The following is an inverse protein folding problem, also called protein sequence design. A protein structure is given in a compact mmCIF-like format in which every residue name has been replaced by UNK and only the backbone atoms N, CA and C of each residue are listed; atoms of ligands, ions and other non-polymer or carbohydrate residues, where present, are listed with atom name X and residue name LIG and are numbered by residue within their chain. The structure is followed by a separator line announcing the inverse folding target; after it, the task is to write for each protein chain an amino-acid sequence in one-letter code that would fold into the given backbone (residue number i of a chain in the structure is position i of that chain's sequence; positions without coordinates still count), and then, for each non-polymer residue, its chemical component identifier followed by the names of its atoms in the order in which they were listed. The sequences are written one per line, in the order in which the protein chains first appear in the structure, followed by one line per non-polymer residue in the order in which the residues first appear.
data_IF_283383033562
#
_entry.id   IF_283383033562
#
_cell.length_a   1.000
_cell.length_b   1.000
_cell.length_c   1.000
_cell.angle_alpha   90.00
_cell.angle_beta   90.00
_cell.angle_gamma   90.00
#
_symmetry.space_group_name_H-M   'P 1'
#
loop_
_entity.id
_entity.type
_entity.pdbx_description
1 polymer ?
#
# COMPACT_ATOMS: atom_id res chain seq x y z
N UNK A 1 0.93 11.95 15.07
CA UNK A 1 -0.30 11.46 14.29
C UNK A 1 -1.29 11.62 14.62
N UNK A 2 -1.66 11.85 15.44
CA UNK A 2 -3.10 12.08 16.26
C UNK A 2 -4.48 12.67 15.33
N UNK A 3 -3.81 13.64 14.92
CA UNK A 3 -4.34 14.87 14.47
C UNK A 3 -5.04 14.52 12.80
N UNK A 4 -4.30 13.95 11.85
CA UNK A 4 -5.13 13.40 10.11
C UNK A 4 -5.93 12.79 10.38
N UNK A 5 -6.09 11.64 11.56
CA UNK A 5 -6.95 10.54 11.23
C UNK A 5 -8.10 11.09 12.49
N UNK A 6 -8.18 11.94 12.76
CA UNK A 6 -9.39 12.92 13.73
C UNK A 6 -10.01 13.64 12.03
N UNK A 7 -9.41 14.46 11.60
CA UNK A 7 -9.74 15.18 10.84
C UNK A 7 -10.89 14.53 9.78
N UNK A 8 -9.96 13.23 8.99
CA UNK A 8 -10.83 12.55 8.40
C UNK A 8 -12.23 11.94 8.65
N UNK A 9 -12.02 11.41 9.87
CA UNK A 9 -12.95 11.06 10.61
C UNK A 9 -14.44 11.98 10.44
N UNK A 10 -14.00 13.22 10.84
CA UNK A 10 -14.62 14.22 10.71
C UNK A 10 -15.48 14.38 9.57
N UNK A 11 -14.64 14.58 8.34
CA UNK A 11 -15.08 14.52 7.01
C UNK A 11 -16.05 13.65 7.09
N UNK A 12 -15.61 12.68 6.76
CA UNK A 12 -16.67 11.58 6.44
C UNK A 12 -17.93 11.48 7.41
N UNK A 13 -18.04 11.48 8.24
CA UNK A 13 -19.19 12.13 9.15
C UNK A 13 -20.64 13.59 8.62
N UNK A 14 -19.43 14.40 7.98
CA UNK A 14 -20.35 15.28 7.02
C UNK A 14 -20.44 14.69 5.90
N UNK A 15 -19.84 14.08 4.97
CA UNK A 15 -20.66 13.86 4.21
C UNK A 15 -21.58 12.81 3.84
N UNK A 16 -21.43 11.83 4.51
CA UNK A 16 -22.72 10.58 5.11
C UNK A 16 -23.93 11.56 5.44
N UNK A 17 -23.85 12.41 6.21
CA UNK A 17 -24.72 13.39 6.88
C UNK A 17 -25.56 14.62 5.70
N UNK A 18 -24.77 14.82 4.51
CA UNK A 18 -24.88 15.37 3.74
C UNK A 18 -25.65 14.68 2.71
N UNK A 19 -25.13 13.16 2.62
CA UNK A 19 -25.45 12.32 1.80
C UNK A 19 -27.36 11.71 1.93
N UNK A 20 -27.08 11.36 3.65
CA UNK A 20 -28.21 10.61 3.82
C UNK A 20 -29.41 11.98 3.80
N UNK A 21 -28.99 13.49 4.18
CA UNK A 21 -30.20 14.49 4.26
C UNK A 21 -30.27 15.00 2.42
N UNK A 22 -29.99 15.30 1.62
CA UNK A 22 -30.27 15.06 0.58
C UNK A 22 -30.89 14.13 -0.44
N UNK A 23 -30.91 12.53 -0.16
CA UNK A 23 -31.21 11.69 -0.79
C UNK A 23 -32.23 11.15 0.47
N UNK A 24 -32.82 11.24 1.51
CA UNK A 24 -33.54 10.82 2.44
C UNK A 24 -35.07 10.76 1.72
N UNK A 25 -35.60 10.36 1.85
CA UNK A 25 -37.44 10.14 1.21
C UNK A 25 -37.37 10.23 -0.51
N UNK A 26 -35.98 10.22 -1.16
CA UNK A 26 -35.74 10.49 -2.66
C UNK A 26 -35.01 9.53 -3.65
N UNK A 27 -34.88 8.59 -2.55
CA UNK A 27 -33.65 7.16 -2.90
C UNK A 27 -34.34 5.84 -2.02
N UNK A 28 -33.74 4.94 -2.43
CA UNK A 28 -34.55 3.70 -1.70
C UNK A 28 -33.77 3.44 -0.48
N UNK A 29 -34.15 3.17 0.76
CA UNK A 29 -33.52 2.99 2.47
C UNK A 29 -32.64 1.91 2.15
N UNK A 30 -32.50 1.10 1.32
CA UNK A 30 -31.61 0.25 1.41
C UNK A 30 -30.37 0.45 0.82
N UNK A 31 -30.10 0.94 -0.30
CA UNK A 31 -28.85 1.52 -1.19
C UNK A 31 -28.85 2.83 -0.08
N UNK A 32 -29.22 3.72 -0.18
CA UNK A 32 -28.36 4.43 1.58
C UNK A 32 -27.89 4.20 2.33
N UNK A 33 -28.35 3.44 3.06
CA UNK A 33 -27.72 2.45 4.20
C UNK A 33 -26.60 1.77 3.96
N UNK A 34 -26.64 1.14 2.71
CA UNK A 34 -25.15 0.18 1.79
C UNK A 34 -24.24 1.25 1.69
N UNK A 35 -24.79 2.62 1.12
CA UNK A 35 -23.59 3.39 0.42
C UNK A 35 -23.35 4.35 1.91
N UNK A 36 -23.98 4.15 2.86
CA UNK A 36 -23.53 4.88 4.19
C UNK A 36 -22.59 3.86 4.70
N UNK A 37 -22.53 2.32 5.36
CA UNK A 37 -22.25 1.72 5.37
C UNK A 37 -20.32 1.52 4.81
N UNK A 38 -20.85 2.08 3.31
CA UNK A 38 -19.62 2.07 2.64
C UNK A 38 -18.58 2.91 3.11
N UNK A 39 -18.98 4.45 3.47
CA UNK A 39 -18.29 4.90 4.19
C UNK A 39 -17.47 4.65 5.16
N UNK A 40 -18.26 4.03 6.21
CA UNK A 40 -17.38 3.16 7.41
C UNK A 40 -16.03 3.00 6.52
N UNK A 41 -16.16 1.80 5.71
CA UNK A 41 -14.93 1.20 5.44
C UNK A 41 -13.56 2.02 4.63
N UNK A 42 -14.62 3.39 4.14
CA UNK A 42 -13.46 4.25 3.77
C UNK A 42 -12.14 4.78 4.57
N UNK A 43 -12.99 5.42 5.88
CA UNK A 43 -11.72 5.39 7.39
C UNK A 43 -10.62 4.39 7.49
N UNK A 44 -11.43 2.91 7.19
CA UNK A 44 -10.30 1.96 7.02
C UNK A 44 -9.21 1.42 5.70
N UNK A 45 -9.28 2.43 5.15
CA UNK A 45 -7.41 2.27 4.37
C UNK A 45 -6.76 2.00 5.72
N UNK A 46 -6.55 0.93 6.05
CA UNK A 46 -5.42 0.44 7.44
C UNK A 46 -4.06 0.50 6.51
N UNK A 47 -3.44 1.15 6.63
CA UNK A 47 -1.98 1.65 6.35
C UNK A 47 -0.98 0.49 6.97
N UNK A 48 0.10 -0.49 7.08
CA UNK A 48 1.47 -0.50 7.51
C UNK A 48 2.08 0.56 7.48
N UNK A 49 2.93 0.76 8.46
CA UNK A 49 3.82 2.13 8.31
C UNK A 49 5.27 1.24 7.92
N UNK A 50 6.09 0.72 6.68
CA UNK A 50 7.22 0.23 6.56
C UNK A 50 8.52 0.73 6.80
N UNK A 51 9.70 0.59 6.56
CA UNK A 51 10.70 0.42 6.11
C UNK A 51 11.51 0.02 5.05
N UNK A 52 12.01 0.77 3.91
CA UNK A 52 12.39 -0.03 2.73
C UNK A 52 13.90 -0.04 2.73
N UNK A 53 14.16 -0.86 1.78
CA UNK A 53 16.22 -0.54 1.50
C UNK A 53 16.30 -1.26 -0.50
N UNK A 54 16.27 -0.50 -1.25
CA UNK A 54 16.68 -1.27 -1.97
C UNK A 54 18.49 -1.34 -2.70
N UNK A 55 19.19 -2.19 -2.76
CA UNK A 55 20.46 -1.87 -2.88
C UNK A 55 20.65 -3.24 -4.14
N UNK A 56 21.73 -2.14 -4.98
CA UNK A 56 21.45 -2.47 -7.24
C UNK A 56 22.79 -2.02 -7.58
N UNK A 57 23.05 -2.23 -9.19
CA UNK A 57 23.40 -1.62 -9.50
C UNK A 57 23.04 -2.21 -11.08
N UNK A 58 22.80 -1.31 -11.52
CA UNK A 58 22.72 -1.42 -13.11
C UNK A 58 21.52 -2.02 -13.82
N UNK A 59 21.82 -3.81 -13.98
CA UNK A 59 20.82 -4.44 -14.05
C UNK A 59 20.08 -5.28 -12.87
N UNK A 60 20.64 -5.14 -11.97
CA UNK A 60 20.11 -5.88 -10.45
C UNK A 60 20.09 -5.21 -9.53
N UNK A 61 19.39 -5.61 -8.38
CA UNK A 61 18.74 -4.89 -7.23
C UNK A 61 18.14 -6.11 -5.98
N UNK A 62 18.45 -5.68 -4.92
CA UNK A 62 17.50 -6.43 -4.11
C UNK A 62 16.90 -5.48 -3.08
N UNK A 63 15.60 -6.01 -2.96
CA UNK A 63 15.16 -5.24 -2.07
C UNK A 63 14.45 -5.40 -0.61
N UNK A 64 14.70 -4.69 0.11
CA UNK A 64 13.89 -5.31 1.55
C UNK A 64 12.87 -4.38 1.88
N UNK A 65 11.86 -4.92 2.62
CA UNK A 65 10.36 -3.66 3.04
C UNK A 65 10.68 -4.63 4.54
N UNK A 66 10.47 -3.75 4.95
CA UNK A 66 10.28 -4.28 7.11
C UNK A 66 8.76 -3.43 7.05
N UNK A 67 7.86 -4.23 7.68
CA UNK A 67 6.65 -4.01 8.27
C UNK A 67 6.75 -3.61 9.77
N UNK A 68 6.37 -2.33 10.12
CA UNK A 68 6.84 -1.72 11.25
C UNK A 68 5.60 -1.49 12.18
N UNK A 69 4.72 -2.41 12.06
CA UNK A 69 3.31 -2.61 12.41
C UNK A 69 3.34 -4.18 13.07
N UNK A 70 4.16 -5.08 12.19
CA UNK A 70 4.17 -6.48 12.52
C UNK A 70 5.91 -6.93 12.48
N UNK A 71 5.52 -8.53 12.40
CA UNK A 71 6.79 -9.10 12.47
C UNK A 71 6.95 -9.55 10.83
N UNK A 72 6.26 -8.49 9.75
CA UNK A 72 6.36 -9.64 8.58
C UNK A 72 7.69 -8.55 7.48
N UNK A 73 8.65 -9.22 6.98
CA UNK A 73 9.52 -8.54 6.00
C UNK A 73 9.44 -9.38 4.97
N UNK A 74 9.47 -8.40 3.65
CA UNK A 74 9.57 -8.58 2.30
C UNK A 74 11.02 -8.76 2.18
N UNK A 75 11.58 -9.60 1.04
CA UNK A 75 12.70 -9.67 0.26
C UNK A 75 12.44 -10.10 -1.01
N UNK A 76 13.17 -9.80 -2.25
CA UNK A 76 13.01 -9.51 -3.60
C UNK A 76 14.29 -9.25 -4.65
N UNK A 77 14.90 -10.24 -5.35
CA UNK A 77 15.61 -10.26 -6.14
C UNK A 77 14.90 -9.14 -7.69
N UNK A 78 15.68 -8.51 -7.71
CA UNK A 78 14.56 -7.55 -9.20
C UNK A 78 16.04 -7.11 -10.19
N UNK A 79 15.14 -7.69 -11.30
CA UNK A 79 16.13 -7.53 -12.62
C UNK A 79 15.81 -6.05 -13.54
N UNK A 80 16.13 -4.92 -13.27
CA UNK A 80 15.86 -3.85 -13.96
C UNK A 80 16.74 -2.66 -15.00
N UNK A 81 16.91 -1.31 -14.86
CA UNK A 81 17.63 -0.59 -15.39
C UNK A 81 17.69 0.81 -13.71
N UNK A 82 18.82 0.87 -13.44
CA UNK A 82 19.10 2.02 -12.62
C UNK A 82 20.35 1.34 -11.08
N UNK A 83 20.81 2.86 -10.35
CA UNK A 83 21.56 2.22 -9.37
C UNK A 83 21.38 1.83 -8.16
N UNK A 84 19.89 1.83 -7.78
CA UNK A 84 19.27 0.87 -6.88
C UNK A 84 19.61 1.20 -5.97
N UNK A 85 20.37 2.49 -5.13
CA UNK A 85 21.11 2.59 -4.07
C UNK A 85 19.95 3.62 -3.44
N UNK A 86 18.84 3.33 -2.44
CA UNK A 86 17.99 4.36 -1.58
C UNK A 86 17.91 3.24 -0.35
N UNK A 87 17.00 4.13 0.50
CA UNK A 87 16.28 4.08 1.75
C UNK A 87 15.25 5.02 1.73
N UNK A 88 14.06 4.39 2.15
CA UNK A 88 13.08 5.38 2.29
C UNK A 88 11.74 5.09 3.99
N UNK A 89 11.45 5.24 4.11
CA UNK A 89 9.97 5.36 5.71
C UNK A 89 8.87 5.53 4.08
N UNK A 90 7.69 4.28 4.76
CA UNK A 90 6.35 5.07 3.96
C UNK A 90 5.39 4.01 5.00
N UNK A 91 3.97 3.83 3.55
CA UNK A 91 3.36 2.96 3.94
C UNK A 91 2.94 1.78 3.23
N UNK A 92 2.70 0.47 3.24
CA UNK A 92 1.66 -0.19 2.73
C UNK A 92 0.63 -0.50 2.89
N UNK A 93 -0.27 -0.33 1.54
CA UNK A 93 -1.43 -0.43 1.28
C UNK A 93 -2.21 -1.73 0.44
N UNK A 94 -3.19 -2.22 0.90
CA UNK A 94 -3.38 -2.75 0.54
C UNK A 94 -4.43 -2.78 -1.05
N UNK A 95 -4.56 -3.86 -1.85
CA UNK A 95 -5.52 -3.52 -3.31
C UNK A 95 -6.94 -4.21 -2.92
N UNK A 96 -7.93 -3.41 -3.53
CA UNK A 96 -9.28 -3.58 -3.05
C UNK A 96 -10.01 -5.00 -2.91
N UNK A 97 -10.58 -5.95 -2.26
CA UNK A 97 -10.84 -7.30 -2.14
C UNK A 97 -9.65 -7.99 -1.43
N UNK A 98 -8.37 -7.13 -1.02
CA UNK A 98 -7.35 -8.23 -0.21
C UNK A 98 -6.72 -7.38 0.81
N UNK A 99 -6.48 -8.41 1.41
CA UNK A 99 -5.85 -8.34 3.35
C UNK A 99 -4.51 -8.03 2.85
N UNK A 100 -3.88 -7.73 4.49
CA UNK A 100 -2.14 -7.88 4.95
C UNK A 100 -1.76 -8.97 4.23
N UNK A 101 -3.00 -9.86 5.40
CA UNK A 101 -2.34 -11.31 5.45
C UNK A 101 -2.42 -11.98 3.94
N UNK A 102 -2.89 -11.52 2.95
CA UNK A 102 -3.05 -11.79 1.57
C UNK A 102 -1.67 -11.36 0.68
N UNK A 103 -1.23 -10.38 1.28
CA UNK A 103 0.08 -9.27 0.59
C UNK A 103 1.07 -10.62 1.30
N UNK A 104 1.02 -10.61 2.48
CA UNK A 104 1.99 -11.89 3.04
C UNK A 104 2.14 -13.13 2.88
N UNK A 105 0.81 -13.59 2.30
CA UNK A 105 0.89 -15.39 2.10
C UNK A 105 1.25 -15.51 0.34
N UNK A 106 0.51 -14.41 -0.30
CA UNK A 106 0.49 -14.81 -1.61
C UNK A 106 1.26 -14.09 -2.69
N UNK A 107 2.24 -12.65 -2.26
CA UNK A 107 3.06 -12.25 -3.08
C UNK A 107 3.91 -13.25 -3.61
N UNK A 108 4.32 -13.51 -4.87
CA UNK A 108 5.55 -14.13 -5.42
C UNK A 108 6.29 -13.41 -6.42
N UNK A 109 5.78 -11.74 -6.76
CA UNK A 109 6.63 -11.38 -7.53
C UNK A 109 6.26 -10.08 -7.37
N UNK A 110 7.09 -9.21 -7.80
CA UNK A 110 7.04 -7.47 -7.34
C UNK A 110 7.54 -6.15 -8.62
N UNK A 111 7.14 -5.62 -8.44
CA UNK A 111 7.81 -4.08 -9.65
C UNK A 111 8.31 -2.92 -8.49
N UNK A 112 8.97 -2.50 -9.02
CA UNK A 112 9.61 -1.50 -8.42
C UNK A 112 9.88 -0.37 -9.34
N UNK A 113 9.46 0.85 -8.69
CA UNK A 113 9.56 2.02 -9.12
C UNK A 113 10.50 3.48 -8.70
N UNK A 114 11.61 3.10 -8.31
CA UNK A 114 12.64 3.81 -7.30
C UNK A 114 12.61 5.32 -8.36
N UNK A 115 12.19 6.64 -8.25
CA UNK A 115 12.55 7.96 -8.46
C UNK A 115 12.96 8.66 -7.49
N UNK A 116 13.85 9.44 -8.05
CA UNK A 116 14.59 10.54 -6.42
C UNK A 116 13.86 11.00 -5.76
N UNK A 117 12.49 11.36 -5.79
CA UNK A 117 11.67 12.05 -4.46
C UNK A 117 10.15 10.67 -4.40
N UNK A 118 10.47 9.77 -4.88
CA UNK A 118 9.17 8.79 -4.50
C UNK A 118 9.51 7.12 -4.81
N UNK A 119 9.18 6.25 -3.97
CA UNK A 119 9.66 5.16 -4.02
C UNK A 119 8.40 4.39 -4.08
N UNK A 120 7.68 3.55 -5.10
CA UNK A 120 6.85 2.19 -5.49
C UNK A 120 7.38 0.84 -5.62
N UNK A 121 6.75 -0.11 -4.89
CA UNK A 121 6.35 -1.13 -4.81
C UNK A 121 5.24 -2.13 -5.37
N UNK A 122 5.03 -2.53 -6.07
CA UNK A 122 3.77 -3.21 -6.17
C UNK A 122 3.72 -4.82 -6.35
N UNK A 123 3.35 -5.62 -5.44
CA UNK A 123 3.22 -6.43 -5.47
C UNK A 123 2.25 -7.84 -5.71
N UNK A 124 2.45 -8.90 -6.31
CA UNK A 124 1.65 -9.52 -7.04
C UNK A 124 1.22 -10.64 -6.77
N UNK A 125 -0.07 -11.47 -6.67
CA UNK A 125 0.14 -13.07 -6.42
C UNK A 125 0.92 -13.62 -7.56
N UNK A 126 0.67 -14.91 -8.00
CA UNK A 126 1.01 -16.12 -9.14
C UNK A 126 -0.14 -16.09 -9.91
N UNK A 127 -1.27 -15.33 -10.02
CA UNK A 127 -1.96 -14.75 -11.14
C UNK A 127 -1.74 -13.57 -12.11
N UNK A 128 -1.11 -13.16 -11.25
CA UNK A 128 -0.52 -11.82 -11.48
C UNK A 128 -1.70 -10.47 -11.03
N UNK A 129 -2.16 -10.40 -10.38
CA UNK A 129 -3.63 -9.72 -9.79
C UNK A 129 -2.29 -9.25 -8.42
N UNK A 130 -2.56 -7.47 -8.69
CA UNK A 130 -1.79 -6.53 -7.14
C UNK A 130 -2.47 -6.90 -6.25
N UNK A 131 -1.69 -7.35 -5.29
CA UNK A 131 -2.19 -7.61 -3.77
C UNK A 131 -1.94 -6.25 -3.21
N UNK A 132 -1.11 -5.28 -3.25
CA UNK A 132 -1.12 -4.11 -2.79
C UNK A 132 0.18 -3.45 -3.14
N UNK A 133 0.42 -2.35 -2.10
CA UNK A 133 1.23 -1.36 -2.87
C UNK A 133 2.09 -0.60 -1.65
N UNK A 134 3.51 -0.34 -1.50
CA UNK A 134 4.45 0.57 -0.98
C UNK A 134 4.20 1.87 -1.31
N UNK A 135 4.26 2.77 -0.88
CA UNK A 135 4.63 4.40 -1.46
C UNK A 135 5.01 4.93 -0.43
N UNK A 136 6.35 5.51 -0.62
CA UNK A 136 7.76 5.90 0.17
C UNK A 136 8.20 7.60 -0.55
N UNK A 137 8.37 8.45 0.47
CA UNK A 137 9.34 9.13 -0.13
C UNK A 137 10.92 8.52 0.09
N UNK A 138 11.54 8.29 -0.86
CA UNK A 138 13.01 8.13 -0.93
C UNK A 138 13.80 9.08 -1.56
N UNK A 139 14.90 9.11 -0.62
CA UNK A 139 16.61 9.85 -1.25
C UNK A 139 16.85 8.75 -2.04
N UNK A 140 17.32 8.64 -3.10
CA UNK A 140 18.36 7.77 -3.84
C UNK A 140 18.51 7.95 -5.19
N UNK A 141 19.30 6.93 -6.11
CA UNK A 141 19.76 6.95 -7.76
C UNK A 141 18.77 6.39 -8.34
N UNK A 142 17.73 6.17 -7.82
CA UNK A 142 16.49 5.22 -8.97
C UNK A 142 16.52 4.30 -9.99
N UNK A 143 15.93 3.40 -9.79
CA UNK A 143 15.70 2.21 -10.21
C UNK A 143 14.36 2.34 -10.80
N UNK A 144 13.89 1.29 -12.06
CA UNK A 144 13.01 0.69 -12.29
C UNK A 144 12.71 -0.39 -12.61
N UNK A 145 12.40 -1.64 -11.99
CA UNK A 145 12.26 -2.96 -12.55
C UNK A 145 11.26 -4.10 -11.51
N UNK A 146 11.97 -5.44 -11.69
CA UNK A 146 10.87 -6.21 -10.51
C UNK A 146 11.63 -7.73 -10.98
N UNK A 147 10.72 -8.45 -10.07
CA UNK A 147 11.16 -9.58 -10.14
C UNK A 147 10.17 -10.83 -9.20
N UNK A 148 11.46 -11.73 -8.01
CA UNK A 148 10.47 -12.04 -7.58
C UNK A 148 10.88 -12.29 -5.97
N UNK A 149 10.30 -12.29 -5.25
CA UNK A 149 10.03 -11.88 -3.87
C UNK A 149 8.92 -12.96 -3.18
N UNK A 150 9.52 -12.93 -1.79
CA UNK A 150 8.81 -13.02 -1.12
C UNK A 150 8.35 -12.29 0.50
N UNK A 151 7.15 -12.86 1.31
CA UNK A 151 7.53 -11.86 2.91
C UNK A 151 7.64 -13.35 3.62
N UNK A 152 7.81 -13.37 4.87
CA UNK A 152 8.09 -14.10 5.88
C UNK A 152 8.56 -13.47 7.32
N UNK A 153 8.28 -13.91 8.47
CA UNK A 153 8.32 -13.13 9.86
C UNK A 153 10.40 -12.96 10.17
N UNK A 154 10.36 -11.76 10.61
CA UNK A 154 11.64 -11.67 11.40
C UNK A 154 12.02 -12.51 12.12
N UNK A 155 13.25 -12.74 11.86
CA UNK A 155 14.09 -13.94 12.69
C UNK A 155 15.34 -12.95 13.62
#
# INVERSE_FOLDING_TARGET
MSNKLELNHQYINEIKTHFQNQYQGKMDSEFIENTLKSFDTLNSRQQHTITLSLKGFLFYAYLEVDDLDTDAKFTGNAGGVGLGLSVADGSLYTAGGFSFADIYKQTVSFQVNSLPAYFNVNFFNSKSQILGHVQAASIGLGFVGGGKGKWKTKS
#
